data_IF_628744267675
#
_entry.id   IF_628744267675
#
_cell.length_a   1.000
_cell.length_b   1.000
_cell.length_c   1.000
_cell.angle_alpha   90.00
_cell.angle_beta   90.00
_cell.angle_gamma   90.00
#
_symmetry.space_group_name_H-M   'P 1'
#
loop_
_entity.id
_entity.type
_entity.pdbx_description
1 polymer ?
#
# COMPACT_ATOMS: atom_id res chain seq x y z
N UNK A 1 -33.61 -17.11 63.08
CA UNK A 1 -34.20 -16.94 61.24
C UNK A 1 -34.14 -15.64 60.78
N UNK A 2 -34.17 -14.83 60.82
CA UNK A 2 -34.02 -13.42 60.44
C UNK A 2 -32.49 -12.82 60.51
N UNK A 3 -31.89 -13.21 60.93
CA UNK A 3 -30.00 -12.73 61.04
C UNK A 3 -29.39 -13.81 60.25
N UNK A 4 -29.71 -15.04 60.10
CA UNK A 4 -29.27 -15.65 58.58
C UNK A 4 -29.88 -15.53 57.26
N UNK A 5 -31.13 -14.84 56.86
CA UNK A 5 -31.52 -14.43 56.03
C UNK A 5 -30.90 -13.22 55.36
N UNK A 6 -30.30 -12.57 56.69
CA UNK A 6 -29.79 -11.16 56.34
C UNK A 6 -28.09 -11.11 55.94
N UNK A 7 -27.81 -12.31 56.36
CA UNK A 7 -26.55 -12.20 56.19
C UNK A 7 -26.21 -13.27 54.85
N UNK A 8 -27.34 -13.85 54.72
CA UNK A 8 -27.04 -14.76 53.04
C UNK A 8 -27.00 -13.45 51.89
N UNK A 9 -28.59 -12.72 52.32
CA UNK A 9 -28.45 -11.39 51.57
C UNK A 9 -27.71 -10.55 51.44
N UNK A 10 -26.62 -10.12 52.55
CA UNK A 10 -25.14 -9.72 52.31
C UNK A 10 -23.94 -10.81 51.65
N UNK A 11 -24.13 -11.63 51.54
CA UNK A 11 -23.18 -12.53 51.03
C UNK A 11 -23.68 -12.64 49.82
N UNK A 12 -24.61 -12.88 49.17
CA UNK A 12 -25.31 -12.73 47.26
C UNK A 12 -24.63 -11.33 47.01
N UNK A 13 -25.06 -10.10 47.76
CA UNK A 13 -25.07 -8.96 47.42
C UNK A 13 -23.24 -8.62 46.83
N UNK A 14 -22.47 -8.93 48.14
CA UNK A 14 -21.07 -8.93 48.03
C UNK A 14 -20.85 -9.54 46.88
N UNK A 15 -20.85 -10.68 47.00
CA UNK A 15 -20.69 -11.75 45.18
C UNK A 15 -20.94 -10.76 44.09
N UNK A 16 -22.35 -10.56 44.35
CA UNK A 16 -22.74 -9.96 42.88
C UNK A 16 -21.67 -8.71 42.37
N UNK A 17 -21.77 -7.77 43.27
CA UNK A 17 -20.86 -6.38 43.33
C UNK A 17 -19.65 -6.71 42.97
N UNK A 18 -18.64 -7.90 43.31
CA UNK A 18 -17.75 -8.35 42.87
C UNK A 18 -17.46 -8.86 41.40
N UNK A 19 -18.48 -9.84 41.37
CA UNK A 19 -18.53 -10.11 39.97
C UNK A 19 -18.93 -9.24 38.74
N UNK A 20 -19.73 -7.99 39.24
CA UNK A 20 -19.67 -6.98 38.57
C UNK A 20 -18.26 -5.87 37.98
N UNK A 21 -17.47 -5.64 38.89
CA UNK A 21 -16.81 -4.85 39.57
C UNK A 21 -15.47 -6.03 38.19
N UNK A 22 -15.04 -7.59 38.31
CA UNK A 22 -14.17 -8.02 37.66
C UNK A 22 -14.55 -7.86 36.55
N UNK A 23 -15.83 -7.99 35.83
CA UNK A 23 -16.31 -7.66 34.93
C UNK A 23 -16.27 -6.96 34.03
N UNK A 24 -16.15 -5.36 34.55
CA UNK A 24 -15.74 -4.11 34.33
C UNK A 24 -14.52 -3.94 33.74
N UNK A 25 -13.42 -4.32 34.79
CA UNK A 25 -12.50 -4.67 34.60
C UNK A 25 -11.74 -5.31 33.84
N UNK A 26 -11.97 -6.39 33.46
CA UNK A 26 -11.62 -7.53 32.56
C UNK A 26 -12.20 -6.48 31.09
N UNK A 27 -13.28 -5.96 30.73
CA UNK A 27 -13.62 -5.28 29.83
C UNK A 27 -12.74 -3.89 29.77
N UNK A 28 -12.08 -3.27 30.63
CA UNK A 28 -11.44 -2.37 30.39
C UNK A 28 -10.08 -2.33 30.22
N UNK A 29 -9.67 -3.60 30.31
CA UNK A 29 -8.58 -4.18 29.96
C UNK A 29 -8.41 -4.56 28.56
N UNK A 30 -9.04 -5.65 28.22
CA UNK A 30 -9.31 -5.73 26.57
C UNK A 30 -9.46 -4.45 26.01
N UNK A 31 -10.62 -3.75 26.37
CA UNK A 31 -10.54 -1.75 25.20
C UNK A 31 -9.19 -1.87 25.26
N UNK A 32 -8.30 -1.40 26.46
CA UNK A 32 -6.78 -1.05 26.47
C UNK A 32 -5.83 -1.49 25.77
N UNK A 33 -6.09 -3.13 25.80
CA UNK A 33 -4.79 -4.22 24.59
C UNK A 33 -5.14 -3.48 23.51
N UNK A 34 -7.06 -4.01 22.93
CA UNK A 34 -6.82 -3.95 21.81
C UNK A 34 -6.79 -2.39 21.12
N UNK A 35 -7.02 -0.78 21.95
CA UNK A 35 -6.72 0.24 21.62
C UNK A 35 -5.03 0.20 21.04
N UNK A 36 -4.36 -0.34 22.30
CA UNK A 36 -2.99 -0.45 22.51
C UNK A 36 -2.12 -1.28 21.15
N UNK A 37 -3.14 -2.48 20.63
CA UNK A 37 -2.76 -3.30 19.25
C UNK A 37 -2.97 -2.17 18.31
N UNK A 38 -4.13 -1.71 18.40
CA UNK A 38 -4.38 -0.71 17.23
C UNK A 38 -3.53 0.22 16.70
N UNK A 39 -3.15 1.22 17.85
CA UNK A 39 -1.83 1.97 17.85
C UNK A 39 -1.03 2.02 17.07
N UNK A 40 -0.60 0.46 17.51
CA UNK A 40 0.98 -0.25 16.86
C UNK A 40 0.70 -0.69 15.94
N UNK A 41 -0.34 -1.24 15.61
CA UNK A 41 -0.75 -1.13 13.73
C UNK A 41 -0.83 0.14 12.85
N UNK A 42 -1.21 1.17 13.49
CA UNK A 42 -1.76 2.39 12.82
C UNK A 42 0.29 2.83 12.69
N UNK A 43 0.70 3.00 14.02
CA UNK A 43 2.44 3.25 13.52
C UNK A 43 2.91 2.57 12.69
N UNK A 44 2.92 1.23 12.54
CA UNK A 44 3.19 0.51 11.57
C UNK A 44 3.14 0.51 10.30
N UNK A 45 1.49 0.61 9.87
CA UNK A 45 1.30 1.26 8.42
C UNK A 45 2.03 2.43 8.38
N UNK A 46 1.97 3.28 8.75
CA UNK A 46 2.57 5.39 8.81
C UNK A 46 4.01 4.82 8.55
N UNK A 47 4.79 3.85 9.39
CA UNK A 47 6.12 4.14 8.74
C UNK A 47 6.33 2.96 7.61
N UNK A 48 5.72 2.39 7.51
CA UNK A 48 5.72 1.46 6.01
C UNK A 48 5.49 2.55 4.80
N UNK A 49 4.17 3.37 4.68
CA UNK A 49 3.99 4.10 3.95
C UNK A 49 5.09 5.52 3.62
N UNK A 50 5.42 6.06 4.92
CA UNK A 50 6.54 6.70 4.65
C UNK A 50 7.91 6.17 4.22
N UNK A 51 8.15 5.10 4.06
CA UNK A 51 9.37 4.50 3.54
C UNK A 51 9.04 3.91 1.73
N UNK A 52 7.94 3.49 2.09
CA UNK A 52 7.51 3.23 0.79
C UNK A 52 7.38 4.64 -0.13
N UNK A 53 6.90 6.21 0.02
CA UNK A 53 6.85 7.33 -0.33
C UNK A 53 8.26 7.55 -0.96
N UNK A 54 9.52 7.14 0.18
CA UNK A 54 10.97 7.85 -0.02
C UNK A 54 11.44 7.13 -1.20
N UNK A 55 11.57 5.50 -0.95
CA UNK A 55 11.65 4.60 -2.49
C UNK A 55 11.14 5.42 -3.75
N UNK A 56 10.10 5.85 -3.93
CA UNK A 56 9.20 6.05 -4.71
C UNK A 56 9.63 7.68 -5.30
N UNK A 57 9.81 8.23 -4.29
CA UNK A 57 10.19 9.57 -4.71
C UNK A 57 11.86 9.98 -5.37
N UNK A 58 12.38 9.05 -5.06
CA UNK A 58 14.12 8.95 -5.31
C UNK A 58 13.58 7.95 -6.31
N UNK A 59 13.03 7.23 -6.88
CA UNK A 59 12.62 6.77 -8.38
C UNK A 59 12.12 7.04 -9.11
N UNK A 60 11.34 8.44 -9.01
CA UNK A 60 10.48 8.84 -10.08
C UNK A 60 10.57 10.55 -10.17
N UNK A 61 11.47 10.90 -8.98
CA UNK A 61 11.68 12.64 -8.44
C UNK A 61 11.43 13.49 -9.67
N UNK A 62 12.27 12.77 -11.02
CA UNK A 62 12.26 13.77 -12.41
C UNK A 62 10.92 13.90 -12.91
N UNK A 63 10.07 13.15 -13.24
CA UNK A 63 9.29 12.41 -13.62
C UNK A 63 7.89 13.07 -13.29
N UNK A 64 7.84 12.90 -12.03
CA UNK A 64 7.12 12.58 -10.85
C UNK A 64 6.65 13.51 -9.93
N UNK A 65 8.26 14.61 -9.50
CA UNK A 65 8.43 15.29 -8.77
C UNK A 65 8.78 15.01 -7.11
N UNK A 66 8.98 15.58 -6.09
CA UNK A 66 9.03 15.06 -4.81
C UNK A 66 7.48 14.98 -3.86
N UNK A 67 6.66 15.91 -4.59
CA UNK A 67 5.54 16.23 -3.77
C UNK A 67 4.33 14.93 -3.87
N UNK A 68 3.80 14.65 -2.89
CA UNK A 68 2.79 13.41 -3.43
C UNK A 68 1.20 14.02 -2.31
N UNK A 69 0.29 14.32 -3.64
CA UNK A 69 -0.75 14.49 -3.39
C UNK A 69 -1.68 13.77 -2.78
N UNK A 70 -1.35 12.42 -2.85
CA UNK A 70 -2.63 11.25 -1.95
C UNK A 70 -1.95 10.02 -1.73
N UNK A 71 -2.55 9.11 -1.34
CA UNK A 71 -2.05 7.88 -0.73
C UNK A 71 -2.22 7.33 -2.04
N UNK A 72 -3.71 7.60 -2.50
CA UNK A 72 -3.85 6.80 -4.10
C UNK A 72 -2.97 7.08 -4.64
N UNK A 73 -1.74 8.21 -4.84
CA UNK A 73 -1.20 8.57 -6.06
C UNK A 73 0.20 7.54 -5.49
N UNK A 74 0.60 7.56 -4.14
CA UNK A 74 1.59 6.87 -3.95
C UNK A 74 1.32 5.20 -4.47
N UNK A 75 0.23 4.76 -4.04
CA UNK A 75 -0.01 3.63 -4.86
C UNK A 75 -0.05 3.62 -6.53
N UNK A 76 -0.19 4.11 -7.29
CA UNK A 76 -0.09 3.74 -8.58
C UNK A 76 1.64 4.19 -8.67
N UNK A 77 2.58 5.17 -7.75
CA UNK A 77 3.41 5.09 -8.54
C UNK A 77 4.62 4.03 -7.75
N UNK A 78 3.95 3.27 -6.47
CA UNK A 78 4.97 2.20 -5.87
C UNK A 78 4.21 0.84 -7.16
N UNK A 79 3.09 0.96 -7.20
CA UNK A 79 2.63 -0.32 -8.63
C UNK A 79 3.49 0.50 -9.25
N UNK A 80 3.62 1.08 -10.34
CA UNK A 80 5.03 1.58 -11.23
C UNK A 80 6.21 0.99 -11.16
N UNK A 81 7.26 1.84 -9.97
CA UNK A 81 8.39 1.22 -9.81
C UNK A 81 8.45 -0.03 -9.00
N UNK A 82 7.12 -1.37 -8.39
CA UNK A 82 7.23 -2.65 -8.39
C UNK A 82 6.87 -3.39 -9.92
N UNK A 83 6.31 -2.72 -10.66
CA UNK A 83 6.22 -3.54 -12.22
C UNK A 83 7.81 -3.31 -12.80
N UNK A 84 8.08 -2.54 -12.17
CA UNK A 84 9.32 -2.31 -13.36
C UNK A 84 11.14 -3.08 -12.82
N UNK A 85 10.99 -3.17 -11.38
CA UNK A 85 11.48 -3.94 -10.71
C UNK A 85 11.72 -5.33 -11.24
N UNK A 86 10.32 -6.07 -11.31
CA UNK A 86 10.20 -7.22 -11.21
C UNK A 86 10.41 -7.44 -13.14
N UNK A 87 10.30 -6.46 -13.73
CA UNK A 87 10.75 -6.62 -14.94
C UNK A 87 11.69 -7.04 -15.43
N UNK A 88 12.54 -6.35 -14.51
CA UNK A 88 14.46 -6.20 -14.47
C UNK A 88 14.62 -7.59 -14.16
N UNK A 89 13.90 -7.80 -13.09
CA UNK A 89 14.28 -9.39 -12.28
C UNK A 89 13.69 -10.39 -13.44
N UNK A 90 12.78 -10.35 -14.12
CA UNK A 90 12.53 -11.45 -15.31
C UNK A 90 13.17 -11.25 -16.45
N UNK A 91 14.04 -10.18 -16.88
CA UNK A 91 15.11 -10.16 -17.81
C UNK A 91 16.10 -10.68 -17.36
N UNK A 92 16.49 -10.56 -16.05
CA UNK A 92 17.85 -11.67 -15.29
C UNK A 92 17.38 -12.85 -15.35
N UNK A 93 16.37 -13.42 -15.56
CA UNK A 93 15.84 -15.01 -14.77
C UNK A 93 15.37 -15.26 -16.65
N UNK A 94 15.59 -14.84 -17.30
CA UNK A 94 15.67 -15.47 -19.01
C UNK A 94 16.45 -14.40 -19.78
N UNK A 95 17.67 -15.30 -19.64
CA UNK A 95 18.54 -14.55 -20.61
C UNK A 95 18.29 -14.80 -22.18
N UNK A 96 18.34 -13.43 -22.83
CA UNK A 96 18.07 -13.29 -24.16
C UNK A 96 18.25 -14.32 -25.10
N UNK A 97 17.48 -14.59 -25.92
CA UNK A 97 18.00 -15.71 -26.68
C UNK A 97 17.58 -17.14 -26.50
N UNK A 98 17.29 -17.26 -24.83
CA UNK A 98 16.84 -18.92 -24.68
C UNK A 98 15.61 -19.39 -25.47
N UNK A 99 15.72 -20.31 -25.96
CA UNK A 99 14.48 -20.96 -26.58
C UNK A 99 13.74 -22.15 -25.71
N UNK A 100 14.56 -21.80 -24.18
CA UNK A 100 13.95 -22.85 -23.44
C UNK A 100 12.62 -22.54 -22.56
N UNK A 101 11.87 -21.53 -22.97
CA UNK A 101 10.34 -21.01 -21.96
C UNK A 101 9.95 -20.34 -23.62
N UNK A 102 9.55 -20.78 -24.35
CA UNK A 102 8.68 -20.20 -25.79
C UNK A 102 7.35 -20.55 -25.08
N UNK A 103 7.25 -21.26 -24.45
CA UNK A 103 5.65 -21.40 -24.14
C UNK A 103 5.02 -20.59 -23.32
N UNK A 104 6.18 -19.59 -22.45
CA UNK A 104 5.39 -18.50 -21.87
C UNK A 104 4.80 -17.53 -22.64
N UNK A 105 4.87 -17.72 -24.42
CA UNK A 105 5.18 -16.18 -25.15
C UNK A 105 3.42 -17.07 -26.03
N UNK A 106 3.16 -16.29 -26.40
CA UNK A 106 1.67 -15.94 -27.34
C UNK A 106 1.26 -14.44 -27.88
N UNK A 107 0.61 -14.68 -28.90
CA UNK A 107 0.20 -13.98 -29.46
C UNK A 107 1.35 -12.46 -30.17
N UNK A 108 0.96 -11.95 -29.49
CA UNK A 108 1.49 -10.32 -29.75
C UNK A 108 3.05 -10.46 -29.00
N UNK A 109 2.87 -10.64 -27.42
CA UNK A 109 4.24 -10.95 -27.19
C UNK A 109 4.96 -12.45 -27.16
N UNK A 110 5.87 -12.52 -28.12
CA UNK A 110 6.25 -13.46 -28.57
C UNK A 110 7.58 -13.25 -27.95
N UNK A 111 8.45 -12.63 -27.52
CA UNK A 111 9.68 -12.86 -26.62
C UNK A 111 9.86 -11.71 -25.16
N UNK A 112 10.70 -11.98 -24.11
CA UNK A 112 10.66 -10.77 -23.32
C UNK A 112 10.84 -9.81 -23.54
N UNK A 113 11.40 -9.19 -24.20
CA UNK A 113 11.66 -7.95 -25.22
C UNK A 113 10.20 -7.40 -25.36
N UNK A 114 9.72 -8.06 -26.25
CA UNK A 114 7.47 -7.55 -26.39
C UNK A 114 6.70 -7.48 -24.97
N UNK A 115 7.01 -8.13 -23.70
CA UNK A 115 6.93 -7.83 -22.73
C UNK A 115 6.85 -6.76 -22.03
N UNK A 116 8.57 -6.85 -22.15
CA UNK A 116 8.97 -4.98 -21.91
C UNK A 116 8.82 -3.78 -22.48
N UNK A 117 8.38 -3.84 -23.69
CA UNK A 117 7.79 -3.19 -24.33
C UNK A 117 6.69 -2.79 -24.01
N UNK A 118 5.87 -3.95 -24.05
CA UNK A 118 4.15 -4.22 -23.76
C UNK A 118 4.04 -3.19 -22.15
N UNK A 119 4.99 -3.82 -21.16
CA UNK A 119 4.76 -2.76 -20.00
C UNK A 119 5.47 -1.30 -19.75
N UNK A 120 6.28 -1.21 -20.50
CA UNK A 120 6.72 0.18 -20.72
C UNK A 120 6.11 1.40 -21.47
N UNK A 121 5.58 0.60 -22.12
CA UNK A 121 4.66 1.60 -22.92
C UNK A 121 3.28 1.61 -22.33
N UNK A 122 2.93 0.25 -22.03
CA UNK A 122 1.36 0.82 -20.77
C UNK A 122 2.07 2.04 -20.02
N UNK A 123 2.90 1.39 -19.20
CA UNK A 123 2.86 2.51 -17.62
C UNK A 123 3.05 3.88 -18.37
N UNK A 124 3.75 4.14 -19.53
CA UNK A 124 4.21 5.23 -20.07
C UNK A 124 2.61 6.23 -20.37
N UNK A 125 1.76 5.14 -20.96
CA UNK A 125 0.37 5.85 -21.03
C UNK A 125 -0.80 6.17 -19.68
N UNK A 126 -0.63 5.31 -18.76
CA UNK A 126 -1.03 5.25 -17.81
C UNK A 126 -0.89 6.46 -17.07
N UNK A 127 0.55 6.55 -16.76
CA UNK A 127 1.23 8.15 -15.74
C UNK A 127 0.69 9.25 -16.55
N UNK A 128 0.58 9.20 -17.85
CA UNK A 128 0.17 10.63 -18.88
C UNK A 128 -1.68 10.87 -18.20
N UNK A 129 -1.99 9.81 -17.71
CA UNK A 129 -3.50 10.42 -17.55
C UNK A 129 -3.39 11.05 -16.21
N UNK A 130 -2.86 11.17 -15.25
CA UNK A 130 -2.85 11.67 -13.85
C UNK A 130 -1.65 13.23 -13.95
N UNK A 131 -0.32 12.51 -14.81
CA UNK A 131 0.57 14.05 -14.53
C UNK A 131 0.15 15.07 -15.28
N UNK A 132 -0.49 14.85 -15.86
CA UNK A 132 -1.56 16.52 -16.59
C UNK A 132 -2.34 16.67 -15.54
N UNK A 133 -2.69 16.43 -14.70
CA UNK A 133 -3.68 16.99 -13.60
C UNK A 133 -3.19 17.15 -12.29
N UNK A 134 -1.36 16.63 -12.54
CA UNK A 134 -1.09 17.20 -11.24
C UNK A 134 -0.61 19.01 -11.33
N UNK A 135 -1.28 19.53 -10.28
CA UNK A 135 -0.64 20.85 -10.28
C UNK A 135 0.48 21.02 -9.87
N UNK A 136 1.32 21.90 -11.04
CA UNK A 136 2.70 22.39 -10.98
C UNK A 136 2.20 23.33 -9.78
N UNK A 137 3.37 23.22 -8.98
CA UNK A 137 3.41 23.75 -7.51
C UNK A 137 3.66 25.50 -8.16
N UNK A 138 2.11 26.23 -8.17
CA UNK A 138 2.75 27.75 -7.65
C UNK A 138 3.33 28.52 -6.67
N UNK A 139 4.45 28.71 -6.72
CA UNK A 139 5.66 29.51 -5.85
C UNK A 139 4.65 30.19 -5.36
N UNK A 140 3.46 30.76 -5.16
CA UNK A 140 2.75 31.45 -4.28
C UNK A 140 1.98 30.70 -3.23
N UNK A 141 2.07 29.95 -3.27
CA UNK A 141 1.01 29.20 -2.18
C UNK A 141 1.66 28.90 -0.86
N UNK A 142 2.73 29.68 -0.68
CA UNK A 142 3.94 29.77 0.61
C UNK A 142 2.81 30.60 2.19
N UNK A 143 1.59 30.97 1.72
CA UNK A 143 0.94 31.82 2.24
C UNK A 143 -0.37 31.24 2.76
N UNK A 144 -0.08 30.82 4.09
CA UNK A 144 -1.25 30.58 5.11
C UNK A 144 -2.61 30.86 4.55
N UNK A 145 -3.61 29.61 4.39
CA UNK A 145 -4.61 29.33 4.33
C UNK A 145 -5.18 28.19 3.41
N UNK A 146 -6.42 26.89 3.77
CA UNK A 146 -6.18 25.78 3.22
C UNK A 146 -7.54 26.72 2.22
N UNK A 147 -6.61 27.34 0.77
CA UNK A 147 -7.86 27.90 -0.10
C UNK A 147 -8.24 26.48 -0.61
N UNK A 148 -9.81 26.29 -0.76
CA UNK A 148 -10.24 25.47 -1.51
C UNK A 148 -9.52 25.65 -2.66
N UNK A 149 -8.84 24.46 -2.71
CA UNK A 149 -8.09 23.90 -3.92
C UNK A 149 -9.80 23.39 -4.66
N UNK A 150 -9.20 24.24 -6.06
CA UNK A 150 -10.74 24.42 -7.10
C UNK A 150 -10.59 23.21 -7.19
N UNK A 151 -12.21 22.80 -6.68
CA UNK A 151 -12.94 21.79 -6.01
C UNK A 151 -13.14 21.09 -7.38
N UNK A 152 -12.99 21.08 -8.69
CA UNK A 152 -13.03 20.89 -9.93
C UNK A 152 -11.71 20.07 -9.92
N UNK A 153 -10.92 20.75 -10.30
CA UNK A 153 -9.18 20.31 -10.26
C UNK A 153 -8.85 19.33 -9.20
N UNK A 154 -9.16 19.24 -8.07
CA UNK A 154 -9.05 18.16 -7.28
C UNK A 154 -10.08 16.98 -7.20
N UNK A 155 -11.04 17.23 -7.52
CA UNK A 155 -12.06 15.78 -8.05
C UNK A 155 -11.21 15.61 -9.87
N UNK A 156 -10.92 16.60 -10.38
CA UNK A 156 -10.31 15.78 -11.74
C UNK A 156 -9.14 15.13 -11.25
N UNK A 157 -8.03 15.35 -10.62
CA UNK A 157 -7.13 15.24 -10.86
C UNK A 157 -7.08 13.63 -9.61
N UNK A 158 -7.93 13.65 -8.76
CA UNK A 158 -8.66 12.31 -8.00
C UNK A 158 -9.04 10.96 -9.09
N UNK A 159 -9.80 11.73 -10.04
CA UNK A 159 -10.66 10.68 -10.83
C UNK A 159 -9.24 10.33 -11.91
N UNK A 160 -8.15 11.28 -12.09
CA UNK A 160 -7.41 10.67 -13.26
C UNK A 160 -6.39 9.42 -12.31
N UNK A 161 -6.33 9.86 -10.94
CA UNK A 161 -5.28 8.39 -10.50
C UNK A 161 -6.70 7.32 -10.23
N UNK A 162 -7.81 7.53 -10.16
CA UNK A 162 -8.75 5.92 -10.11
C UNK A 162 -8.52 5.79 -11.72
N UNK A 163 -8.13 6.04 -12.73
CA UNK A 163 -8.83 5.86 -13.91
C UNK A 163 -6.49 5.06 -13.87
N UNK A 164 -5.73 5.71 -13.31
CA UNK A 164 -4.66 5.01 -13.37
C UNK A 164 -4.85 3.39 -12.78
N UNK A 165 -4.72 3.85 -11.61
CA UNK A 165 -5.16 2.33 -10.95
C UNK A 165 -6.21 0.80 -11.47
N UNK A 166 -6.94 1.38 -12.30
CA UNK A 166 -8.00 0.80 -13.13
C UNK A 166 -6.97 0.12 -14.38
N UNK A 167 -6.57 1.32 -14.85
CA UNK A 167 -5.76 1.18 -16.18
C UNK A 167 -4.36 0.38 -15.69
N UNK A 168 -3.78 0.16 -14.46
CA UNK A 168 -2.72 -0.59 -14.60
C UNK A 168 -3.11 -2.07 -13.70
N UNK A 169 -4.13 -2.10 -13.45
CA UNK A 169 -5.03 -3.62 -12.58
C UNK A 169 -5.48 -4.44 -14.15
N UNK A 170 -5.91 -3.21 -15.24
CA UNK A 170 -6.63 -3.78 -16.35
C UNK A 170 -5.35 -4.59 -17.50
N UNK A 171 -3.73 -4.01 -17.63
CA UNK A 171 -2.85 -4.98 -17.93
C UNK A 171 -2.91 -6.24 -17.39
N UNK A 172 -3.11 -6.73 -16.59
CA UNK A 172 -3.36 -8.26 -16.10
C UNK A 172 -4.67 -8.91 -16.37
N UNK A 173 -5.62 -8.23 -16.96
CA UNK A 173 -6.43 -8.66 -17.85
C UNK A 173 -5.77 -8.88 -19.23
N UNK A 174 -4.76 -8.48 -19.89
CA UNK A 174 -4.50 -8.27 -21.61
C UNK A 174 -4.27 -9.84 -21.46
N UNK A 175 -4.86 -10.56 -22.65
CA UNK A 175 -5.19 -11.68 -22.90
C UNK A 175 -3.61 -12.59 -22.90
N UNK A 176 -2.98 -11.41 -23.58
CA UNK A 176 -1.21 -12.47 -23.75
C UNK A 176 -0.20 -12.26 -22.86
N UNK A 177 -0.75 -11.39 -22.08
CA UNK A 177 0.32 -10.91 -20.66
C UNK A 177 -0.60 -11.66 -19.33
N UNK A 178 -1.92 -12.13 -19.85
CA UNK A 178 -2.05 -12.73 -18.52
C UNK A 178 -1.69 -14.43 -18.87
N UNK A 179 -2.04 -14.84 -20.08
CA UNK A 179 -1.27 -15.85 -20.41
C UNK A 179 -0.27 -15.97 -19.75
N UNK A 180 0.89 -15.14 -19.97
CA UNK A 180 2.80 -15.42 -20.17
C UNK A 180 2.65 -14.96 -18.63
N UNK A 181 1.89 -14.29 -17.33
CA UNK A 181 1.71 -14.62 -15.83
C UNK A 181 1.54 -15.79 -15.80
N UNK A 182 0.14 -16.58 -16.43
CA UNK A 182 0.00 -17.98 -15.82
C UNK A 182 0.72 -18.97 -15.98
N UNK A 183 1.33 -19.23 -17.43
CA UNK A 183 2.13 -20.41 -17.54
C UNK A 183 3.91 -19.73 -16.63
N UNK A 184 4.08 -18.79 -16.49
CA UNK A 184 4.85 -18.79 -15.79
C UNK A 184 4.66 -18.60 -14.38
N UNK A 185 4.03 -18.68 -14.07
CA UNK A 185 3.49 -18.72 -12.41
C UNK A 185 3.87 -20.37 -12.21
N UNK A 186 3.14 -21.20 -13.03
CA UNK A 186 3.02 -22.56 -13.09
C UNK A 186 4.20 -23.41 -13.35
N UNK A 187 5.47 -22.23 -13.70
CA UNK A 187 6.97 -22.91 -14.37
C UNK A 187 7.48 -23.74 -12.78
N UNK A 188 7.36 -25.06 -13.01
CA UNK A 188 7.78 -25.75 -11.75
C UNK A 188 9.93 -25.40 -11.87
N UNK A 189 10.18 -25.71 -12.88
CA UNK A 189 11.69 -25.97 -13.31
C UNK A 189 12.75 -24.57 -13.63
N UNK A 190 11.89 -23.43 -13.36
CA UNK A 190 12.36 -22.18 -12.99
C UNK A 190 11.60 -21.25 -12.16
N UNK A 191 12.51 -21.55 -10.67
CA UNK A 191 11.65 -20.86 -9.51
C UNK A 191 11.96 -19.11 -9.30
N UNK A 192 13.00 -18.82 -10.43
CA UNK A 192 13.05 -17.00 -10.18
C UNK A 192 11.61 -16.59 -11.61
N UNK A 193 11.46 -17.09 -12.38
CA UNK A 193 10.89 -16.78 -13.58
C UNK A 193 8.80 -16.77 -12.42
N UNK A 194 8.79 -18.13 -12.05
CA UNK A 194 7.63 -18.20 -11.10
C UNK A 194 7.31 -17.08 -10.31
N UNK A 195 8.32 -16.67 -9.56
CA UNK A 195 8.61 -16.11 -8.25
C UNK A 195 7.84 -14.56 -8.84
N UNK A 196 8.74 -14.03 -9.57
CA UNK A 196 8.64 -12.80 -10.39
C UNK A 196 7.06 -12.83 -11.61
N UNK A 197 6.64 -13.92 -12.10
CA UNK A 197 5.32 -13.82 -12.27
C UNK A 197 4.36 -13.91 -11.17
N UNK A 198 4.74 -14.49 -10.21
CA UNK A 198 3.29 -14.80 -8.65
C UNK A 198 3.61 -13.38 -8.45
N UNK A 199 4.46 -12.46 -7.92
CA UNK A 199 4.63 -10.85 -7.53
C UNK A 199 4.13 -10.37 -8.40
N UNK A 200 4.40 -10.34 -9.92
CA UNK A 200 3.64 -9.22 -11.05
C UNK A 200 2.29 -9.12 -11.06
N UNK A 201 1.58 -10.54 -11.09
CA UNK A 201 0.01 -10.74 -10.68
C UNK A 201 -0.73 -10.23 -9.32
N UNK A 202 -0.01 -10.29 -8.28
CA UNK A 202 0.14 -10.18 -7.20
C UNK A 202 0.29 -8.17 -7.03
N UNK A 203 0.74 -7.77 -7.63
CA UNK A 203 0.83 -6.34 -7.77
C UNK A 203 -0.30 -5.77 -8.75
N UNK A 204 -0.49 -6.25 -9.71
CA UNK A 204 -1.72 -5.66 -10.75
C UNK A 204 -3.28 -6.08 -9.98
N UNK A 205 -3.19 -6.83 -8.66
CA UNK A 205 -4.16 -6.85 -8.27
C UNK A 205 -4.72 -5.91 -6.90
N UNK A 206 -3.80 -5.37 -6.74
CA UNK A 206 -3.62 -3.86 -5.26
C UNK A 206 -4.56 -3.37 -6.05
N UNK A 207 -5.86 -3.25 -5.23
CA UNK A 207 -6.55 -1.86 -5.66
C UNK A 207 -7.01 -0.89 -4.17
N UNK A 208 -6.97 -0.13 -4.46
CA UNK A 208 -7.23 1.17 -3.46
C UNK A 208 -8.36 1.09 -3.67
N UNK A 209 -9.96 0.24 -2.94
CA UNK A 209 -11.10 0.57 -3.20
C UNK A 209 -11.74 1.42 -2.94
N UNK A 210 -11.10 2.47 -1.96
CA UNK A 210 -11.68 3.62 -1.04
C UNK A 210 -10.23 4.24 -0.64
N UNK A 211 -10.14 5.44 -0.98
CA UNK A 211 -8.82 6.36 -0.54
C UNK A 211 -8.96 6.28 1.10
N UNK A 212 -7.79 6.33 1.89
CA UNK A 212 -8.07 6.67 3.42
C UNK A 212 -8.24 7.94 3.19
N UNK A 213 -8.26 8.40 4.92
CA UNK A 213 -8.63 9.52 5.44
C UNK A 213 -7.29 10.79 5.15
N UNK A 214 -7.30 11.45 4.33
CA UNK A 214 -6.17 12.25 4.17
C UNK A 214 -4.90 12.56 5.76
N UNK A 215 -5.92 12.68 6.45
CA UNK A 215 -5.46 12.89 8.09
C UNK A 215 -4.19 12.00 7.81
N UNK A 216 -4.30 10.51 7.96
CA UNK A 216 -3.48 9.27 7.80
C UNK A 216 -2.29 9.55 6.97
N UNK A 217 -2.50 10.28 5.78
CA UNK A 217 -1.48 10.06 4.63
C UNK A 217 -0.57 11.59 5.22
N UNK A 218 -1.20 12.89 5.44
CA UNK A 218 -0.48 13.88 6.00
C UNK A 218 0.44 13.53 7.44
N UNK A 219 -0.17 12.35 8.36
CA UNK A 219 0.56 12.24 9.41
C UNK A 219 2.11 11.07 9.25
N UNK A 220 1.96 10.60 7.62
CA UNK A 220 3.00 9.98 7.31
C UNK A 220 4.05 11.18 7.12
N UNK A 221 3.64 11.90 6.47
CA UNK A 221 4.83 12.99 6.02
C UNK A 221 5.85 13.87 6.38
N UNK A 222 4.94 13.68 8.15
CA UNK A 222 6.00 14.64 9.02
C UNK A 222 6.95 13.78 9.72
N UNK A 223 6.45 12.22 9.51
CA UNK A 223 7.48 11.62 10.29
C UNK A 223 9.38 11.69 9.41
N UNK A 224 10.38 11.68 9.92
CA UNK A 224 11.65 11.77 9.58
C UNK A 224 12.34 9.90 9.76
N UNK A 225 12.62 9.63 8.44
CA UNK A 225 12.98 7.99 8.24
C UNK A 225 14.22 7.98 9.64
N UNK A 226 14.46 8.83 9.75
CA UNK A 226 15.84 8.39 11.33
C UNK A 226 14.96 8.06 12.20
N UNK A 227 13.94 8.15 13.15
CA UNK A 227 12.91 7.36 14.30
C UNK A 227 12.63 6.34 13.81
N UNK A 228 12.55 5.99 12.53
CA UNK A 228 11.79 5.06 12.54
C UNK A 228 12.48 2.80 12.36
N UNK A 229 13.70 3.32 12.15
CA UNK A 229 14.83 2.17 12.72
C UNK A 229 15.40 1.43 13.59
N UNK A 230 14.70 2.21 14.90
CA UNK A 230 15.26 1.42 16.27
C UNK A 230 14.04 0.74 17.18
N UNK A 231 13.26 -0.40 16.91
CA UNK A 231 12.70 -0.49 18.24
C UNK A 231 13.33 -0.42 19.31
N UNK A 232 14.66 -0.52 19.62
CA UNK A 232 15.36 -0.68 20.50
C UNK A 232 16.72 -0.01 21.76
N UNK A 233 15.52 1.33 21.39
CA UNK A 233 16.55 2.69 22.55
C UNK A 233 15.19 2.13 23.63
N UNK A 234 15.58 1.85 24.57
CA UNK A 234 15.24 1.90 26.29
C UNK A 234 15.48 3.40 26.62
N UNK A 235 14.74 4.33 27.16
CA UNK A 235 15.35 5.58 27.43
C UNK A 235 16.14 5.35 28.29
N UNK A 236 17.27 5.75 28.10
CA UNK A 236 18.53 6.06 28.72
C UNK A 236 18.49 7.14 29.10
N UNK A 237 17.82 7.34 29.82
CA UNK A 237 18.23 8.68 30.97
C UNK A 237 19.31 9.04 31.29
N UNK A 238 20.21 10.31 31.26
CA UNK A 238 20.85 10.63 32.04
C UNK A 238 21.45 12.18 31.49
#
# INVERSE_FOLDING_TARGET
MLHAIARESEAVYATSRALFVARATARTIEHTMTTHQLGHSCNLLVSRIAALQKLVIEFDEDIAGVEMGSLAELGVRAQTLALLLLLDELCDAMPYRSSTHLELFTGRLRTIEDVVWYLFDSLARINKLWLHHRAKPHALAAELTPRVFNTTGFLEYRSAIRRAQRAIAELGADPDFAHFLRVGSSSTDAPRIRRACDQLADVLSVALAREPDPALFLAAAVLEPEELLDPARPDGRR
#
